data_IF_244135256129
#
_entry.id   IF_244135256129
#
_cell.length_a   1.000
_cell.length_b   1.000
_cell.length_c   1.000
_cell.angle_alpha   90.00
_cell.angle_beta   90.00
_cell.angle_gamma   90.00
#
_symmetry.space_group_name_H-M   'P 1'
#
loop_
_entity.id
_entity.type
_entity.pdbx_description
1 polymer ?
#
# COMPACT_ATOMS: atom_id res chain seq x y z
N UNK A 1 -14.86 -10.26 2.47
CA UNK A 1 -15.18 -9.93 3.97
C UNK A 1 -14.31 -10.23 4.66
N UNK A 2 -13.73 -8.97 5.88
CA UNK A 2 -12.62 -8.57 6.56
C UNK A 2 -12.97 -7.63 7.34
N UNK A 3 -12.40 -7.80 8.82
CA UNK A 3 -12.19 -6.54 9.69
C UNK A 3 -10.68 -6.04 9.68
N UNK A 4 -10.79 -4.82 9.59
CA UNK A 4 -9.96 -3.81 9.96
C UNK A 4 -9.11 -4.36 11.63
N UNK A 5 -7.19 -3.95 11.22
CA UNK A 5 -6.58 -4.27 12.17
C UNK A 5 -6.48 -2.64 13.32
N UNK A 6 -7.64 -1.63 12.83
CA UNK A 6 -6.86 -0.59 13.15
C UNK A 6 -7.84 -0.04 14.26
N UNK A 7 -8.18 0.32 15.32
CA UNK A 7 -8.73 1.25 16.35
C UNK A 7 -10.01 1.61 15.98
N UNK A 8 -10.45 2.27 14.83
CA UNK A 8 -11.71 2.31 13.72
C UNK A 8 -11.25 2.78 12.49
N UNK A 9 -11.99 2.59 11.59
CA UNK A 9 -12.10 3.28 10.04
C UNK A 9 -13.74 3.98 10.43
N UNK A 10 -13.40 5.38 9.58
CA UNK A 10 -14.30 6.66 9.36
C UNK A 10 -14.40 6.75 7.91
N UNK A 11 -15.80 5.95 7.75
CA UNK A 11 -16.39 6.99 6.14
C UNK A 11 -17.29 7.72 6.10
N UNK A 12 -16.72 8.31 4.63
CA UNK A 12 -17.84 9.08 4.23
C UNK A 12 -18.10 8.57 2.91
N UNK A 13 -19.58 8.26 2.65
CA UNK A 13 -20.17 7.96 1.68
C UNK A 13 -21.28 8.61 0.83
N UNK A 14 -21.00 8.43 -0.59
CA UNK A 14 -22.39 9.16 -0.97
C UNK A 14 -23.55 8.87 -1.27
N UNK A 15 -24.24 9.78 -1.05
CA UNK A 15 -25.85 9.77 -0.63
C UNK A 15 -26.46 8.32 -1.50
N UNK A 16 -26.94 7.34 -0.84
CA UNK A 16 -27.95 6.42 -1.46
C UNK A 16 -27.17 5.30 -1.71
N UNK A 17 -25.41 5.28 -1.24
CA UNK A 17 -24.88 4.53 -1.50
C UNK A 17 -24.95 3.25 -0.42
N UNK A 18 -25.18 1.90 -1.07
CA UNK A 18 -25.94 0.91 -0.75
C UNK A 18 -24.56 -0.13 -0.67
N UNK A 19 -23.57 -0.13 -1.00
CA UNK A 19 -21.96 -0.71 -1.24
C UNK A 19 -21.57 -0.87 -0.10
N UNK A 20 -22.10 -0.82 1.08
CA UNK A 20 -21.28 -1.32 2.52
C UNK A 20 -22.03 -2.62 2.80
N UNK A 21 -21.32 -3.85 2.90
CA UNK A 21 -22.56 -4.96 3.70
C UNK A 21 -20.93 -5.10 5.00
N UNK A 22 -22.17 -5.51 5.61
CA UNK A 22 -21.52 -6.37 7.47
C UNK A 22 -22.15 -8.12 7.27
N UNK A 23 -20.86 -8.66 7.95
CA UNK A 23 -21.84 -10.47 8.19
C UNK A 23 -22.98 -10.68 8.38
N UNK A 24 -23.96 -9.47 9.34
CA UNK A 24 -25.08 -9.47 9.68
C UNK A 24 -26.12 -9.29 8.37
N UNK A 25 -25.45 -8.72 7.41
CA UNK A 25 -26.31 -8.25 6.59
C UNK A 25 -26.03 -6.86 5.78
N UNK A 26 -26.69 -6.05 4.74
CA UNK A 26 -26.43 -4.73 4.34
C UNK A 26 -27.52 -4.04 5.32
N UNK A 27 -26.54 -3.06 5.86
CA UNK A 27 -26.58 -2.11 6.47
C UNK A 27 -27.25 -0.42 5.55
N UNK A 28 -28.29 -0.93 5.31
CA UNK A 28 -28.61 0.43 4.30
C UNK A 28 -28.46 1.73 5.24
N UNK A 29 -27.75 2.61 5.16
CA UNK A 29 -27.46 4.09 5.56
C UNK A 29 -28.49 5.05 4.96
N UNK A 30 -29.62 5.09 5.54
CA UNK A 30 -30.83 6.35 4.86
C UNK A 30 -30.06 7.55 5.47
N UNK A 31 -29.63 8.15 4.36
CA UNK A 31 -29.12 9.55 4.80
C UNK A 31 -28.63 10.43 4.06
N UNK A 32 -29.00 11.46 3.91
CA UNK A 32 -29.00 12.06 2.96
C UNK A 32 -27.65 13.30 2.12
N UNK A 33 -26.72 12.09 2.92
CA UNK A 33 -25.11 12.85 2.01
C UNK A 33 -23.81 13.53 3.14
N UNK A 34 -24.52 13.44 4.65
CA UNK A 34 -24.01 13.90 5.49
C UNK A 34 -23.35 12.86 6.92
N UNK A 35 -23.63 11.82 6.63
CA UNK A 35 -23.24 10.78 7.69
C UNK A 35 -21.98 10.10 7.54
N UNK A 36 -21.56 10.10 8.49
CA UNK A 36 -19.97 9.31 8.79
C UNK A 36 -20.51 7.66 9.36
N UNK A 37 -19.82 7.05 8.83
CA UNK A 37 -19.80 5.87 9.25
C UNK A 37 -18.44 5.26 9.96
N UNK A 38 -19.06 5.23 11.40
CA UNK A 38 -17.81 4.27 12.35
C UNK A 38 -17.77 3.16 12.57
N UNK A 39 -16.87 2.43 11.58
CA UNK A 39 -16.52 1.15 11.95
C UNK A 39 -15.20 0.59 12.76
N UNK A 40 -15.94 0.25 14.09
CA UNK A 40 -14.48 -0.24 15.04
C UNK A 40 -13.83 -1.48 14.55
N UNK A 41 -12.62 -2.09 14.96
CA UNK A 41 -11.60 -2.38 14.28
C UNK A 41 -10.83 -3.57 15.30
N UNK A 42 -10.23 -4.14 15.27
CA UNK A 42 -9.94 -5.42 15.69
C UNK A 42 -9.28 -4.59 16.85
N UNK A 43 -8.36 -3.58 16.77
CA UNK A 43 -7.38 -3.36 17.93
C UNK A 43 -8.18 -2.75 18.85
N UNK A 44 -9.26 -2.05 18.35
CA UNK A 44 -9.85 -1.26 19.74
C UNK A 44 -10.76 -2.51 20.61
N UNK A 45 -10.99 -3.58 19.98
CA UNK A 45 -11.61 -4.63 20.59
C UNK A 45 -10.78 -5.16 21.49
N UNK A 46 -9.42 -5.81 20.87
CA UNK A 46 -8.38 -7.44 21.46
C UNK A 46 -7.58 -6.23 22.50
N UNK A 47 -6.99 -5.26 22.06
CA UNK A 47 -6.11 -4.24 22.63
C UNK A 47 -5.96 -2.96 23.41
N UNK A 48 -6.94 -2.37 23.02
CA UNK A 48 -7.50 -0.78 23.52
C UNK A 48 -8.21 -1.14 25.04
N UNK A 49 -9.70 -1.79 24.48
CA UNK A 49 -10.30 -2.71 25.76
C UNK A 49 -11.11 -3.94 25.93
N UNK A 50 -10.28 -4.91 25.90
CA UNK A 50 -10.50 -6.21 26.18
C UNK A 50 -11.79 -6.88 27.31
N UNK A 51 -12.10 -6.07 27.76
CA UNK A 51 -13.43 -6.17 28.60
C UNK A 51 -14.56 -5.17 27.92
N UNK A 52 -14.74 -4.87 27.06
CA UNK A 52 -15.89 -3.98 26.66
C UNK A 52 -16.50 -5.00 25.37
N UNK A 53 -18.07 -5.17 25.44
CA UNK A 53 -18.29 -5.96 24.14
C UNK A 53 -18.49 -5.09 23.13
N UNK A 54 -17.54 -4.93 22.17
CA UNK A 54 -17.37 -4.15 20.91
C UNK A 54 -17.13 -5.21 20.22
N UNK A 55 -17.87 -4.93 18.61
CA UNK A 55 -16.98 -6.28 18.14
C UNK A 55 -16.49 -5.49 17.17
N UNK A 56 -15.26 -6.28 16.08
CA UNK A 56 -14.96 -5.39 15.50
C UNK A 56 -15.63 -6.07 14.00
N UNK A 57 -16.01 -4.91 13.49
CA UNK A 57 -17.49 -5.43 12.31
C UNK A 57 -16.92 -5.56 11.02
N UNK A 58 -17.06 -7.08 10.45
CA UNK A 58 -16.88 -7.52 9.56
C UNK A 58 -17.25 -7.21 8.36
N UNK A 59 -16.84 -6.14 7.73
CA UNK A 59 -17.63 -5.74 6.03
C UNK A 59 -16.80 -6.00 5.01
N UNK A 60 -17.55 -6.25 3.73
CA UNK A 60 -16.53 -5.78 2.32
C UNK A 60 -17.75 -4.54 1.50
N UNK A 61 -17.28 -3.94 0.70
CA UNK A 61 -17.81 -3.13 -0.21
C UNK A 61 -17.85 -3.74 -1.78
N UNK A 62 -19.06 -3.80 -2.35
CA UNK A 62 -19.74 -4.49 -3.30
C UNK A 62 -19.94 -3.13 -4.19
N UNK A 63 -18.83 -3.93 -5.62
CA UNK A 63 -19.41 -3.35 -6.68
C UNK A 63 -20.52 -3.33 -7.68
N UNK A 64 -21.44 -2.56 -7.64
CA UNK A 64 -22.77 -2.57 -8.69
C UNK A 64 -21.95 -3.64 -9.90
N UNK A 65 -23.43 -4.73 -10.38
CA UNK A 65 -22.63 -5.47 -11.28
C UNK A 65 -23.21 -4.38 -12.61
N UNK A 66 -24.35 -2.82 -12.30
CA UNK A 66 -24.58 -2.45 -13.78
C UNK A 66 -23.72 -2.05 -14.26
N UNK A 67 -23.66 -2.21 -15.98
CA UNK A 67 -22.89 -1.35 -16.45
C UNK A 67 -23.25 0.16 -16.51
N UNK A 68 -24.58 0.79 -16.07
CA UNK A 68 -25.04 1.91 -15.48
C UNK A 68 -24.83 2.89 -14.28
N UNK A 69 -23.79 1.91 -13.24
CA UNK A 69 -22.80 2.99 -11.89
C UNK A 69 -22.38 3.89 -12.79
N UNK A 70 -22.46 4.73 -11.85
CA UNK A 70 -21.47 6.30 -12.02
C UNK A 70 -20.68 5.92 -11.44
N UNK A 71 -19.29 6.18 -11.73
CA UNK A 71 -17.94 6.70 -11.04
C UNK A 71 -18.31 6.97 -9.72
N UNK A 72 -18.40 6.34 -8.88
CA UNK A 72 -18.06 6.97 -7.03
C UNK A 72 -16.63 7.01 -6.63
N UNK A 73 -16.94 7.78 -5.46
CA UNK A 73 -15.35 7.91 -4.63
C UNK A 73 -15.72 7.65 -3.20
N UNK A 74 -15.17 7.02 -2.55
CA UNK A 74 -15.27 6.70 -1.11
C UNK A 74 -14.07 7.23 -0.34
N UNK A 75 -14.05 7.93 0.76
CA UNK A 75 -13.26 8.75 1.21
C UNK A 75 -13.38 7.75 2.83
N UNK A 76 -12.55 7.29 2.92
CA UNK A 76 -11.96 6.02 4.00
C UNK A 76 -10.84 6.75 5.12
N UNK A 77 -10.47 7.12 6.29
CA UNK A 77 -9.65 7.29 7.19
C UNK A 77 -9.63 6.06 8.28
N UNK A 78 -8.33 5.39 7.79
CA UNK A 78 -8.41 4.06 9.40
C UNK A 78 -7.49 5.28 10.77
N UNK A 79 -8.00 4.85 11.40
CA UNK A 79 -7.63 5.42 12.26
C UNK A 79 -6.59 4.27 13.76
N UNK A 80 -5.24 4.82 13.84
CA UNK A 80 -4.49 4.27 14.19
C UNK A 80 -3.45 4.45 15.94
N UNK A 81 -3.61 3.83 16.74
CA UNK A 81 -2.97 3.84 18.12
C UNK A 81 -1.13 4.54 17.64
N UNK A 82 -0.93 5.46 18.34
CA UNK A 82 0.97 5.74 17.90
C UNK A 82 1.66 4.03 18.46
N UNK A 83 2.68 3.53 17.60
CA UNK A 83 3.05 2.63 17.47
C UNK A 83 3.73 2.30 19.08
N UNK A 84 4.33 3.45 19.60
CA UNK A 84 4.93 3.19 21.53
C UNK A 84 3.71 3.17 22.44
N UNK A 85 2.38 3.68 22.10
CA UNK A 85 1.14 3.50 23.20
C UNK A 85 0.95 1.79 23.57
N UNK A 86 1.02 1.74 25.11
CA UNK A 86 0.98 0.89 25.38
C UNK A 86 -0.40 0.52 26.41
N UNK A 87 -1.09 -0.90 26.30
CA UNK A 87 -2.40 -0.54 26.25
C UNK A 87 -2.10 -1.08 28.13
N UNK A 88 -3.59 -1.58 28.67
CA UNK A 88 -3.45 -2.03 30.36
C UNK A 88 -2.57 -2.97 30.67
N UNK A 89 -1.97 -3.56 29.66
CA UNK A 89 -1.20 -5.20 30.09
C UNK A 89 0.30 -4.54 29.97
N UNK A 90 0.61 -3.12 29.71
CA UNK A 90 1.85 -2.73 28.89
C UNK A 90 2.29 -3.22 27.55
N UNK A 91 1.23 -4.09 26.64
CA UNK A 91 1.78 -4.17 25.42
C UNK A 91 1.66 -3.07 24.53
N UNK A 92 2.64 -2.61 23.66
CA UNK A 92 2.65 -1.80 22.88
C UNK A 92 1.82 -2.08 21.25
N UNK A 93 1.33 -0.79 20.48
CA UNK A 93 0.41 -1.32 19.95
C UNK A 93 0.90 -1.43 18.71
N UNK A 94 2.40 -1.18 18.27
CA UNK A 94 3.11 -2.06 16.93
C UNK A 94 3.33 -3.38 17.56
N UNK A 95 3.59 -4.39 18.76
CA UNK A 95 3.74 -5.31 18.97
C UNK A 95 1.91 -5.85 18.81
N UNK A 96 1.30 -5.48 19.15
CA UNK A 96 -0.32 -6.02 19.10
C UNK A 96 -0.29 -5.74 17.09
N UNK A 97 -0.26 -5.12 16.59
CA UNK A 97 -0.80 -4.39 15.31
C UNK A 97 0.10 -5.59 13.91
N UNK A 98 1.37 -5.82 14.65
CA UNK A 98 2.40 -6.79 13.81
C UNK A 98 1.93 -8.27 14.23
N UNK A 99 1.69 -8.57 15.51
CA UNK A 99 0.94 -9.34 15.67
C UNK A 99 -0.16 -10.37 14.90
N UNK A 100 -0.84 -10.03 13.92
CA UNK A 100 -1.75 -10.67 13.34
C UNK A 100 -1.70 -11.27 12.02
N UNK A 101 -0.38 -10.89 11.58
CA UNK A 101 0.74 -11.68 11.24
C UNK A 101 0.73 -12.78 11.75
N UNK A 102 1.14 -12.71 13.00
CA UNK A 102 1.67 -13.51 14.11
C UNK A 102 0.72 -14.29 14.27
N UNK A 103 -0.81 -13.97 14.55
CA UNK A 103 -1.90 -14.94 14.66
C UNK A 103 -2.30 -16.33 14.01
N UNK A 104 -2.06 -16.36 13.04
CA UNK A 104 -1.81 -17.75 12.06
C UNK A 104 -0.66 -17.96 12.14
N UNK A 105 0.13 -17.43 13.01
CA UNK A 105 1.46 -18.42 13.27
C UNK A 105 1.43 -18.71 14.70
N UNK A 106 1.10 -17.90 15.56
CA UNK A 106 0.72 -18.56 16.94
C UNK A 106 -0.30 -19.36 17.42
N UNK A 107 -0.70 -19.97 16.68
CA UNK A 107 -2.03 -21.16 16.92
C UNK A 107 -1.15 -21.82 16.39
N UNK A 108 -0.30 -22.50 15.50
CA UNK A 108 0.41 -23.37 14.75
C UNK A 108 1.94 -22.98 15.53
N UNK A 109 2.13 -22.21 16.51
CA UNK A 109 3.56 -22.38 16.89
C UNK A 109 3.27 -23.43 18.61
N UNK A 110 2.35 -23.71 19.03
CA UNK A 110 2.34 -24.89 19.92
C UNK A 110 2.76 -26.03 19.14
N UNK A 111 2.72 -26.04 17.70
CA UNK A 111 2.95 -27.28 17.33
C UNK A 111 4.30 -27.41 16.84
N UNK A 112 5.26 -26.30 17.15
CA UNK A 112 7.22 -26.61 16.73
C UNK A 112 7.46 -26.45 18.01
N UNK A 113 8.65 -27.20 17.96
CA UNK A 113 9.29 -27.65 19.27
C UNK A 113 10.05 -26.10 19.72
N UNK A 114 10.77 -26.40 21.16
CA UNK A 114 11.46 -25.08 21.56
C UNK A 114 12.43 -24.77 20.41
N UNK A 115 12.29 -23.51 20.62
CA UNK A 115 13.24 -22.84 19.73
C UNK A 115 12.88 -22.83 17.74
N UNK A 116 11.96 -23.50 17.29
CA UNK A 116 11.29 -23.63 16.07
C UNK A 116 10.14 -22.41 16.13
N UNK A 117 10.53 -21.55 14.87
CA UNK A 117 9.46 -20.75 14.47
C UNK A 117 8.54 -21.35 13.30
N UNK A 118 7.28 -21.24 13.43
CA UNK A 118 6.29 -21.93 12.26
C UNK A 118 6.12 -21.03 11.47
N UNK A 119 6.65 -21.50 10.62
CA UNK A 119 7.13 -20.37 8.91
C UNK A 119 6.62 -21.64 7.62
N UNK A 120 5.37 -20.96 6.87
CA UNK A 120 4.91 -21.86 5.61
C UNK A 120 4.45 -22.98 5.63
N UNK A 121 3.32 -23.37 7.01
CA UNK A 121 2.64 -24.33 7.31
C UNK A 121 4.23 -25.75 7.76
N UNK A 122 5.57 -25.04 8.33
CA UNK A 122 6.43 -25.94 8.64
C UNK A 122 6.98 -25.74 9.52
N UNK A 123 7.79 -26.26 11.05
CA UNK A 123 8.20 -25.94 11.68
C UNK A 123 10.05 -25.50 11.38
N UNK A 124 10.85 -24.69 11.34
CA UNK A 124 11.86 -24.20 10.93
C UNK A 124 13.02 -23.02 12.25
N UNK A 125 13.95 -23.86 12.60
CA UNK A 125 14.91 -23.74 12.96
C UNK A 125 15.57 -21.97 12.14
N UNK A 126 15.06 -21.13 13.10
CA UNK A 126 15.89 -19.99 12.85
C UNK A 126 17.29 -20.01 12.59
N UNK A 127 17.89 -19.06 11.44
CA UNK A 127 19.20 -18.91 11.62
C UNK A 127 20.28 -18.57 12.46
N UNK A 128 21.50 -18.71 12.86
CA UNK A 128 22.40 -18.89 14.15
C UNK A 128 22.59 -17.23 14.37
N UNK A 129 22.32 -16.92 15.90
CA UNK A 129 22.67 -15.61 15.70
C UNK A 129 21.49 -15.09 15.91
N UNK A 130 20.17 -15.41 15.65
CA UNK A 130 18.93 -15.17 15.77
C UNK A 130 17.49 -15.62 16.39
N UNK A 131 17.35 -14.55 17.26
CA UNK A 131 16.22 -14.85 18.53
C UNK A 131 14.80 -15.35 17.59
N UNK A 132 14.23 -16.88 18.15
CA UNK A 132 12.90 -17.23 17.35
C UNK A 132 12.11 -16.28 17.65
N UNK A 133 11.92 -14.70 18.40
CA UNK A 133 11.00 -14.04 18.38
C UNK A 133 10.76 -12.92 17.28
N UNK A 134 12.33 -12.96 16.72
CA UNK A 134 12.88 -11.96 15.46
C UNK A 134 12.52 -12.68 14.22
N UNK A 135 12.19 -13.63 14.19
CA UNK A 135 12.70 -14.49 12.73
C UNK A 135 11.16 -14.12 11.99
N UNK A 136 10.41 -13.88 10.94
CA UNK A 136 9.95 -13.42 10.02
C UNK A 136 9.97 -14.68 8.57
N UNK A 137 8.90 -14.98 8.14
CA UNK A 137 8.61 -15.48 7.14
C UNK A 137 8.74 -14.76 6.03
N UNK A 138 9.97 -14.99 4.85
CA UNK A 138 10.34 -13.93 3.79
C UNK A 138 10.12 -15.21 2.70
N UNK A 139 9.55 -14.76 1.54
CA UNK A 139 9.51 -15.23 0.10
C UNK A 139 11.08 -14.38 -0.44
N UNK A 140 11.65 -15.59 -0.91
CA UNK A 140 13.16 -14.99 -0.90
C UNK A 140 13.53 -14.74 -3.02
N UNK A 141 12.12 -15.17 -3.30
CA UNK A 141 11.97 -15.19 -4.59
C UNK A 141 11.41 -13.76 -4.75
N UNK A 142 10.15 -12.77 -4.34
CA UNK A 142 9.55 -11.79 -4.39
C UNK A 142 10.26 -10.82 -4.16
N UNK A 143 10.98 -10.97 -2.47
CA UNK A 143 11.20 -9.68 -1.83
C UNK A 143 10.50 -9.10 -0.79
N UNK A 144 9.86 -10.63 -0.27
CA UNK A 144 8.11 -9.90 0.15
C UNK A 144 7.99 -11.06 1.88
N UNK A 145 6.98 -10.71 2.50
CA UNK A 145 7.06 -11.72 3.49
C UNK A 145 6.34 -12.68 2.80
N UNK A 146 6.01 -13.77 3.59
CA UNK A 146 5.12 -15.10 2.65
C UNK A 146 3.75 -14.74 2.90
N UNK A 147 2.78 -15.11 1.90
CA UNK A 147 1.40 -15.26 1.51
C UNK A 147 0.67 -15.51 2.12
N UNK A 148 0.71 -16.19 3.44
CA UNK A 148 0.18 -17.12 4.32
C UNK A 148 -1.67 -17.24 3.88
N UNK A 149 -1.96 -16.82 2.47
CA UNK A 149 -3.12 -17.17 2.13
C UNK A 149 -3.33 -18.73 2.07
N UNK A 150 -4.72 -19.69 2.75
CA UNK A 150 -4.52 -20.67 3.04
C UNK A 150 -4.89 -21.22 0.88
N UNK A 151 -3.93 -22.01 0.26
CA UNK A 151 -3.75 -22.84 -0.91
C UNK A 151 -3.25 -22.66 -1.51
N UNK A 152 -2.26 -21.03 -1.33
CA UNK A 152 -1.55 -21.15 -2.43
C UNK A 152 0.00 -21.59 -1.78
N UNK A 153 0.68 -22.28 -2.62
CA UNK A 153 2.11 -22.91 -2.30
C UNK A 153 3.81 -21.89 -2.87
N UNK A 154 3.68 -21.77 -1.47
CA UNK A 154 4.82 -20.97 -2.12
C UNK A 154 6.61 -21.91 -1.83
N UNK A 155 6.61 -21.93 -2.54
CA UNK A 155 8.39 -22.90 -1.97
C UNK A 155 9.40 -22.69 -1.29
N UNK A 156 9.99 -21.72 -2.10
CA UNK A 156 11.02 -20.15 -1.42
C UNK A 156 10.89 -19.38 -0.29
N UNK A 157 9.47 -19.76 0.72
CA UNK A 157 9.61 -18.93 1.92
C UNK A 157 9.97 -19.64 2.78
N UNK A 158 11.11 -19.02 3.48
CA UNK A 158 11.55 -19.64 4.71
C UNK A 158 11.76 -18.48 5.32
N UNK A 159 12.55 -19.02 6.67
CA UNK A 159 13.04 -17.97 7.86
C UNK A 159 14.20 -16.98 7.69
N UNK A 160 13.69 -15.35 7.23
CA UNK A 160 15.05 -14.78 7.36
C UNK A 160 14.64 -13.63 8.74
N UNK A 161 16.22 -12.93 9.15
CA UNK A 161 16.07 -12.60 10.10
C UNK A 161 16.23 -10.91 9.99
N UNK A 162 15.27 -10.05 10.20
CA UNK A 162 15.48 -8.68 10.26
C UNK A 162 17.00 -8.03 10.03
N UNK A 163 17.51 -7.09 9.41
CA UNK A 163 19.09 -6.43 9.65
C UNK A 163 18.78 -5.50 10.92
N UNK A 164 19.41 -5.71 11.84
CA UNK A 164 19.24 -4.84 12.78
C UNK A 164 19.40 -5.87 14.27
N UNK A 165 19.02 -6.99 13.84
CA UNK A 165 19.47 -8.08 15.54
C UNK A 165 20.99 -8.86 15.31
N UNK A 166 21.46 -7.63 14.63
CA UNK A 166 23.34 -8.52 14.60
C UNK A 166 23.82 -8.57 15.93
N UNK A 167 23.90 -10.17 16.84
CA UNK A 167 25.09 -10.16 17.82
C UNK A 167 26.39 -9.57 17.63
N UNK A 168 26.95 -8.72 18.02
CA UNK A 168 27.64 -7.80 17.94
C UNK A 168 29.46 -8.32 17.58
N UNK A 169 29.33 -9.51 16.58
CA UNK A 169 30.36 -9.67 16.74
C UNK A 169 30.84 -10.09 14.21
N UNK A 170 30.89 -9.20 13.93
CA UNK A 170 31.22 -9.54 12.49
C UNK A 170 31.18 -8.39 11.79
N UNK A 171 31.33 -7.16 11.62
CA UNK A 171 31.27 -5.94 10.51
C UNK A 171 32.47 -5.76 9.78
N UNK A 172 32.31 -6.95 8.09
CA UNK A 172 33.21 -6.23 7.06
C UNK A 172 32.35 -6.95 5.94
N UNK A 173 31.03 -6.97 5.71
CA UNK A 173 30.51 -7.05 4.42
C UNK A 173 29.67 -5.63 4.05
N UNK A 174 29.85 -5.45 2.63
CA UNK A 174 29.14 -4.74 2.13
C UNK A 174 27.66 -4.67 2.16
N UNK A 175 26.77 -3.18 3.17
CA UNK A 175 25.75 -3.19 3.64
C UNK A 175 24.91 -3.11 1.88
N UNK A 176 23.85 -3.85 1.78
CA UNK A 176 23.11 -3.72 0.33
C UNK A 176 22.23 -2.26 0.57
N UNK A 177 22.62 -1.84 -1.11
CA UNK A 177 22.05 -0.79 -1.23
C UNK A 177 20.44 -0.09 -0.19
N UNK A 178 19.80 -1.16 -0.74
CA UNK A 178 18.01 -1.38 -0.44
C UNK A 178 17.76 -3.10 0.94
N UNK A 179 16.63 -2.88 1.68
CA UNK A 179 16.95 -4.22 2.77
C UNK A 179 15.23 -4.60 2.01
N UNK A 180 14.43 -3.58 1.56
CA UNK A 180 12.93 -4.32 1.36
C UNK A 180 12.41 -3.22 -0.28
N UNK A 181 11.88 -4.10 -0.64
CA UNK A 181 11.01 -3.63 -1.57
C UNK A 181 9.66 -3.21 -1.38
N UNK A 182 9.03 -2.17 -1.82
CA UNK A 182 8.01 -1.48 -2.03
C UNK A 182 7.20 -0.57 -2.65
N UNK A 183 6.28 -1.37 -3.08
CA UNK A 183 5.05 -0.28 -4.32
C UNK A 183 4.68 1.07 -3.82
N UNK A 184 4.44 1.18 -2.51
CA UNK A 184 4.13 2.50 -2.11
C UNK A 184 4.39 3.05 -0.61
N UNK A 185 5.41 4.15 -1.15
CA UNK A 185 6.05 4.69 0.17
C UNK A 185 4.52 6.02 0.26
N UNK A 186 4.20 5.74 1.62
CA UNK A 186 3.26 6.68 2.48
C UNK A 186 4.10 7.64 3.34
N UNK A 187 5.32 7.96 3.59
CA UNK A 187 5.96 8.21 4.42
C UNK A 187 6.48 9.68 4.13
N UNK A 188 5.99 10.26 2.79
CA UNK A 188 6.42 11.34 2.42
C UNK A 188 7.45 11.99 1.47
N UNK A 189 8.18 12.80 1.80
CA UNK A 189 9.49 13.13 1.24
C UNK A 189 10.68 12.31 2.15
N UNK A 190 11.45 11.19 1.96
CA UNK A 190 12.60 10.77 2.78
C UNK A 190 13.88 11.20 1.61
N UNK A 191 14.78 11.70 2.21
CA UNK A 191 15.78 12.07 1.96
C UNK A 191 17.18 10.65 1.69
N UNK A 192 17.44 10.07 0.23
CA UNK A 192 18.15 9.15 0.00
C UNK A 192 19.56 8.88 1.16
N UNK A 193 19.60 9.39 1.81
CA UNK A 193 20.29 9.50 3.01
C UNK A 193 19.97 9.00 4.26
N UNK A 194 18.79 8.39 4.44
CA UNK A 194 18.69 8.14 5.70
C UNK A 194 19.12 6.38 6.12
N UNK A 195 19.04 6.26 6.78
CA UNK A 195 19.20 4.83 7.32
C UNK A 195 18.59 3.20 7.05
N UNK A 196 17.16 4.26 7.04
CA UNK A 196 16.26 3.05 6.63
C UNK A 196 15.75 3.19 5.17
N UNK A 197 16.33 2.37 4.27
CA UNK A 197 16.06 2.83 2.77
C UNK A 197 15.62 1.56 2.31
N UNK A 198 14.01 1.53 1.85
CA UNK A 198 13.06 1.15 1.16
C UNK A 198 13.48 1.32 -0.42
N UNK A 199 13.85 0.01 -1.10
CA UNK A 199 13.57 0.27 -2.56
C UNK A 199 12.75 0.38 -3.14
N UNK A 200 12.67 1.04 -4.63
CA UNK A 200 11.40 1.56 -4.94
C UNK A 200 10.95 0.55 -6.47
N UNK A 201 9.97 -0.16 -6.63
CA UNK A 201 10.14 -1.00 -7.62
C UNK A 201 9.16 0.32 -8.61
N UNK A 202 9.63 0.06 -9.97
CA UNK A 202 9.52 1.46 -10.76
C UNK A 202 8.37 0.40 -11.82
N UNK A 203 7.07 1.19 -12.33
CA UNK A 203 6.57 0.82 -12.85
C UNK A 203 6.11 -1.32 -12.91
N UNK A 204 7.10 -1.63 -12.87
CA UNK A 204 6.37 -2.95 -12.77
C UNK A 204 7.62 -4.42 -11.70
N UNK A 205 6.91 -5.40 -11.17
CA UNK A 205 7.56 -5.53 -10.30
C UNK A 205 8.93 -6.65 -10.24
N UNK A 206 9.22 -6.70 -11.66
CA UNK A 206 10.59 -7.34 -11.79
C UNK A 206 11.74 -6.10 -12.21
N UNK A 207 11.27 -4.72 -11.85
CA UNK A 207 12.61 -3.50 -11.46
C UNK A 207 12.62 -2.69 -10.80
N UNK A 208 13.37 -3.61 -9.98
CA UNK A 208 13.82 -3.13 -8.36
C UNK A 208 15.26 -2.06 -8.70
N UNK A 209 14.64 -1.02 -7.83
CA UNK A 209 16.23 -0.15 -8.17
C UNK A 209 16.71 -0.74 -7.11
N UNK A 210 17.38 -1.77 -6.94
CA UNK A 210 18.68 -2.18 -5.96
C UNK A 210 20.20 -1.75 -5.87
N UNK A 211 20.22 -0.65 -6.69
CA UNK A 211 21.90 -0.35 -7.25
C UNK A 211 21.61 1.04 -7.37
N UNK A 212 22.64 1.89 -7.20
CA UNK A 212 23.00 3.34 -7.60
C UNK A 212 22.51 3.87 -9.00
N UNK A 213 22.80 2.80 -9.96
CA UNK A 213 23.26 2.69 -11.39
C UNK A 213 21.51 3.01 -11.63
N UNK A 214 21.52 1.80 -11.18
CA UNK A 214 19.43 1.29 -11.30
C UNK A 214 18.39 2.54 -10.84
N UNK A 215 19.03 2.94 -9.95
CA UNK A 215 18.31 4.70 -9.17
C UNK A 215 18.24 5.61 -10.11
N UNK A 216 19.43 6.06 -10.40
CA UNK A 216 19.67 7.11 -11.49
C UNK A 216 18.91 6.99 -12.89
N UNK A 217 19.21 5.69 -13.52
CA UNK A 217 18.32 5.28 -14.88
C UNK A 217 16.71 5.22 -14.40
N UNK A 218 16.35 5.24 -13.48
CA UNK A 218 15.07 5.00 -13.19
C UNK A 218 14.66 6.67 -12.96
N UNK A 219 15.67 7.70 -12.47
CA UNK A 219 15.13 9.30 -12.36
C UNK A 219 15.06 9.65 -13.76
N UNK A 220 15.84 9.47 -14.82
CA UNK A 220 15.70 9.41 -16.02
C UNK A 220 15.07 9.34 -16.70
N UNK A 221 14.32 8.00 -16.64
CA UNK A 221 13.44 6.98 -17.27
C UNK A 221 12.33 7.93 -16.71
N UNK A 222 11.70 8.05 -16.11
CA UNK A 222 10.31 8.29 -15.14
C UNK A 222 10.09 9.84 -15.84
N UNK A 223 11.50 10.44 -15.70
CA UNK A 223 11.52 12.40 -16.61
C UNK A 223 11.10 12.40 -18.54
N UNK A 224 11.66 10.91 -19.24
CA UNK A 224 11.41 11.22 -20.57
C UNK A 224 10.26 10.68 -20.31
N UNK A 225 9.59 10.05 -19.92
CA UNK A 225 8.11 9.49 -20.13
C UNK A 225 7.36 10.24 -19.50
N UNK A 226 7.08 11.69 -18.92
CA UNK A 226 6.44 12.80 -18.46
C UNK A 226 6.64 13.54 -19.95
N UNK A 227 7.89 13.97 -20.17
CA UNK A 227 8.08 14.46 -21.89
C UNK A 227 7.07 13.81 -22.83
N UNK A 228 7.44 12.32 -23.25
CA UNK A 228 6.17 11.59 -23.76
C UNK A 228 5.26 11.83 -23.70
N UNK A 229 4.35 11.78 -22.68
CA UNK A 229 3.03 12.07 -22.17
C UNK A 229 2.53 13.20 -22.77
N UNK A 230 2.99 14.62 -22.06
CA UNK A 230 2.92 15.53 -22.80
C UNK A 230 3.04 15.94 -24.34
N UNK A 231 3.87 15.48 -24.76
CA UNK A 231 4.23 15.08 -26.13
C UNK A 231 2.73 14.47 -26.93
N UNK A 232 2.26 13.43 -26.32
CA UNK A 232 1.67 12.47 -26.84
C UNK A 232 -0.05 13.31 -27.19
N UNK A 233 0.02 14.10 -25.81
CA UNK A 233 -0.96 14.79 -25.59
C UNK A 233 -1.35 16.08 -26.25
N UNK A 234 -0.11 16.67 -26.87
CA UNK A 234 0.16 17.50 -28.04
C UNK A 234 -0.38 17.00 -29.38
N UNK A 235 0.28 15.78 -29.40
CA UNK A 235 0.51 15.16 -30.93
C UNK A 235 -1.29 14.72 -31.05
N UNK A 236 -2.29 14.24 -29.90
CA UNK A 236 -3.37 14.09 -29.67
C UNK A 236 -4.49 15.39 -30.29
N UNK A 237 -4.44 16.37 -29.92
CA UNK A 237 -4.75 17.30 -29.99
C UNK A 237 -4.60 18.08 -31.47
N UNK A 238 -3.34 18.05 -31.94
CA UNK A 238 -3.16 17.84 -33.38
C UNK A 238 -3.82 17.23 -34.74
N UNK A 239 -3.77 15.92 -34.19
CA UNK A 239 -4.73 14.90 -34.83
C UNK A 239 -6.20 15.26 -34.98
N UNK A 240 -6.86 15.53 -33.85
CA UNK A 240 -8.35 15.63 -33.79
C UNK A 240 -8.86 16.94 -34.62
N UNK A 241 -7.60 18.00 -34.73
CA UNK A 241 -8.20 18.80 -35.18
C UNK A 241 -7.52 18.68 -36.69
N UNK A 242 -6.68 18.32 -37.04
CA UNK A 242 -6.46 17.70 -38.87
C UNK A 242 -7.96 16.55 -39.46
N UNK A 243 -8.19 15.77 -38.19
CA UNK A 243 -9.33 15.04 -38.50
C UNK A 243 -10.32 15.62 -38.55
N UNK A 244 -11.12 16.43 -37.71
CA UNK A 244 -12.59 17.14 -37.41
C UNK A 244 -12.73 18.08 -38.64
N UNK A 245 -11.70 18.52 -39.72
CA UNK A 245 -12.17 19.15 -41.11
C UNK A 245 -12.75 18.88 -41.92
N UNK A 246 -13.22 17.08 -41.60
CA UNK A 246 -13.95 16.62 -42.74
C UNK A 246 -15.28 16.93 -42.40
N UNK A 247 -15.85 16.97 -41.48
CA UNK A 247 -17.50 17.24 -40.74
C UNK A 247 -17.87 18.40 -40.32
N UNK A 248 -18.59 18.68 -41.08
CA UNK A 248 -19.39 19.96 -41.29
C UNK A 248 -18.67 21.55 -40.35
N UNK A 249 -19.11 22.10 -41.04
CA UNK A 249 -19.53 23.74 -40.70
C UNK A 249 -17.94 24.40 -40.87
N UNK A 250 -18.48 26.07 -41.91
CA UNK A 250 -17.55 26.78 -42.39
C UNK A 250 -17.19 28.02 -41.07
N UNK A 251 -17.10 27.52 -39.85
CA UNK A 251 -16.02 28.34 -38.83
C UNK A 251 -15.04 27.84 -38.66
N UNK A 252 -13.98 28.88 -38.92
CA UNK A 252 -12.48 28.46 -38.65
C UNK A 252 -11.78 27.90 -37.49
N UNK A 253 -11.15 27.01 -37.48
CA UNK A 253 -10.69 26.29 -36.73
C UNK A 253 -9.96 26.75 -36.09
N UNK A 254 -10.63 27.45 -34.44
CA UNK A 254 -9.28 28.03 -33.57
C UNK A 254 -8.04 27.37 -33.28
N UNK A 255 -7.88 26.33 -33.98
CA UNK A 255 -6.55 25.45 -33.50
C UNK A 255 -5.49 26.21 -33.85
N UNK A 256 -5.25 27.12 -34.78
CA UNK A 256 -4.05 27.42 -35.56
C UNK A 256 -3.69 28.92 -34.81
N UNK A 257 -4.94 29.17 -34.15
CA UNK A 257 -4.21 31.02 -34.19
C UNK A 257 -3.25 31.21 -32.58
N UNK A 258 -3.11 29.73 -32.07
CA UNK A 258 -2.63 29.87 -30.79
C UNK A 258 -0.66 30.15 -30.74
N UNK A 259 -0.23 29.57 -31.85
CA UNK A 259 1.37 30.07 -31.77
C UNK A 259 1.94 30.61 -32.65
N UNK A 260 1.08 31.73 -33.10
CA UNK A 260 1.89 32.78 -33.73
C UNK A 260 1.81 34.32 -33.07
N UNK A 261 1.50 34.48 -31.72
CA UNK A 261 1.02 35.55 -30.89
C UNK A 261 2.04 35.58 -29.74
N UNK A 262 3.13 34.71 -29.76
CA UNK A 262 4.14 35.06 -28.52
C UNK A 262 5.58 36.12 -28.80
N UNK A 263 5.62 36.65 -30.07
CA UNK A 263 7.11 37.31 -30.51
C UNK A 263 6.46 38.97 -30.58
N UNK A 264 5.87 39.54 -30.28
CA UNK A 264 5.55 40.77 -30.13
C UNK A 264 5.06 41.46 -29.02
N UNK A 265 5.61 41.62 -27.89
CA UNK A 265 5.16 42.76 -26.94
C UNK A 265 6.78 42.83 -25.89
N UNK A 266 7.74 43.99 -26.17
CA UNK A 266 8.67 43.94 -25.79
C UNK A 266 9.54 44.96 -26.62
N UNK A 267 9.22 46.41 -26.96
CA UNK A 267 10.16 47.36 -27.41
C UNK A 267 9.20 48.36 -27.13
N UNK A 268 8.73 48.96 -26.12
CA UNK A 268 8.21 50.59 -25.83
C UNK A 268 8.65 50.57 -24.43
N UNK A 269 9.47 51.54 -24.40
CA UNK A 269 10.19 52.74 -23.46
C UNK A 269 10.48 52.12 -22.30
#
# INVERSE_FOLDING_TARGET
MHADMGLFLILSLPPDDKSLYFEGGAVSITDDGDALVVIFGEALRAWLAPGVHTVAARHRVMIPSSSESEPRVVFGRMMMAPPTALNAAGESYQQFFMAPQAFQSRRMLSQCAAGQVYCWLRCMTPPEGCPAENAVCWDFRKMDLCDMTPGKMQPNCALKCPAGVTSAEGLTEDEPFCESSTNMIMSGFQFLWSTNRQCIILFFPGIVLDTPSKFFLGVVAVFFLGLIAEAAMRLRKRVECALGDTAADYRLPSCLLGAARSSVRGKLT
#
